data_IF_851447719734
#
_entry.id   IF_851447719734
#
_cell.length_a   1.000
_cell.length_b   1.000
_cell.length_c   1.000
_cell.angle_alpha   90.00
_cell.angle_beta   90.00
_cell.angle_gamma   90.00
#
_symmetry.space_group_name_H-M   'P 1'
#
loop_
_entity.id
_entity.type
_entity.pdbx_description
1 polymer ?
#
# COMPACT_ATOMS: atom_id res chain seq x y z
N UNK A 1 -2.35 7.19 -8.10
CA UNK A 1 -3.61 5.58 -8.21
C UNK A 1 -4.66 6.57 -8.53
N UNK A 2 -5.17 6.03 -9.38
CA UNK A 2 -6.67 6.66 -10.40
C UNK A 2 -7.70 5.61 -10.10
N UNK A 3 -8.58 6.16 -9.06
CA UNK A 3 -9.88 4.86 -9.06
C UNK A 3 -11.22 5.00 -9.69
N UNK A 4 -11.45 4.71 -10.25
CA UNK A 4 -13.46 4.77 -10.65
C UNK A 4 -14.16 4.66 -9.24
N UNK A 5 -15.34 5.68 -9.37
CA UNK A 5 -16.33 5.70 -8.96
C UNK A 5 -16.95 3.97 -9.21
N UNK A 6 -17.90 3.60 -8.58
CA UNK A 6 -18.81 2.45 -9.12
C UNK A 6 -19.56 2.49 -10.01
N UNK A 7 -20.01 3.96 -10.25
CA UNK A 7 -20.82 4.39 -11.32
C UNK A 7 -20.19 4.77 -13.01
N UNK A 8 -18.79 4.69 -12.45
CA UNK A 8 -17.80 4.96 -13.61
C UNK A 8 -17.69 6.08 -14.22
N UNK A 9 -18.22 7.12 -13.65
CA UNK A 9 -18.86 8.62 -14.11
C UNK A 9 -18.35 9.30 -13.64
N UNK A 10 -17.78 8.80 -12.36
CA UNK A 10 -17.02 10.25 -11.56
C UNK A 10 -15.34 9.43 -10.84
N UNK A 11 -14.17 10.44 -11.24
CA UNK A 11 -13.00 10.18 -11.14
C UNK A 11 -12.44 11.32 -9.64
N UNK A 12 -11.76 10.42 -8.59
CA UNK A 12 -11.09 11.31 -7.73
C UNK A 12 -9.11 11.89 -8.27
N UNK A 13 -8.87 12.85 -8.58
CA UNK A 13 -7.67 13.11 -8.69
C UNK A 13 -6.41 13.71 -7.44
N UNK A 14 -5.50 13.38 -7.73
CA UNK A 14 -4.63 13.74 -6.53
C UNK A 14 -3.81 14.92 -7.19
N UNK A 15 -3.15 15.79 -7.00
CA UNK A 15 -1.99 16.67 -7.82
C UNK A 15 -1.03 17.26 -6.60
N UNK A 16 0.03 17.16 -6.66
CA UNK A 16 1.31 17.70 -5.81
C UNK A 16 0.32 19.05 -4.95
N UNK A 17 -0.24 18.95 -3.42
CA UNK A 17 0.11 20.01 -2.89
C UNK A 17 -1.24 20.70 -2.96
N UNK A 18 -2.29 19.86 -3.80
CA UNK A 18 -3.92 20.23 -4.44
C UNK A 18 -4.51 19.36 -3.72
N UNK A 19 -6.06 19.80 -3.25
CA UNK A 19 -6.92 19.37 -2.81
C UNK A 19 -7.20 18.04 -3.31
N UNK A 20 -7.71 16.94 -3.23
CA UNK A 20 -8.70 15.83 -4.33
C UNK A 20 -10.00 15.97 -4.34
N UNK A 21 -9.74 15.89 -5.96
CA UNK A 21 -10.87 16.52 -6.47
C UNK A 21 -11.39 15.39 -6.98
N UNK A 22 -13.23 15.28 -7.46
CA UNK A 22 -13.61 14.63 -8.07
C UNK A 22 -14.04 15.38 -9.63
N UNK A 23 -13.90 14.39 -10.30
CA UNK A 23 -14.21 15.15 -11.97
C UNK A 23 -15.36 14.02 -12.49
N UNK A 24 -15.97 14.92 -13.30
CA UNK A 24 -16.94 13.82 -14.28
C UNK A 24 -16.23 13.36 -15.09
N UNK A 25 -16.71 12.23 -15.56
CA UNK A 25 -15.65 11.73 -16.73
C UNK A 25 -15.82 12.00 -18.07
N UNK A 26 -17.30 12.06 -18.39
CA UNK A 26 -17.83 12.41 -19.88
C UNK A 26 -17.39 14.09 -19.99
N UNK A 27 -17.26 15.12 -19.38
CA UNK A 27 -17.78 16.49 -19.47
C UNK A 27 -16.00 17.00 -19.25
N UNK A 28 -15.48 16.32 -18.02
CA UNK A 28 -14.09 16.52 -17.48
C UNK A 28 -14.28 17.91 -16.53
N UNK A 29 -15.81 18.17 -15.91
CA UNK A 29 -15.88 19.36 -14.86
C UNK A 29 -15.46 18.62 -13.79
N UNK A 30 -14.75 19.42 -12.49
CA UNK A 30 -15.02 19.26 -11.52
C UNK A 30 -15.68 19.25 -10.62
N UNK A 31 -16.28 18.30 -10.45
CA UNK A 31 -17.50 18.36 -9.64
C UNK A 31 -17.41 18.61 -8.18
N UNK A 32 -16.33 18.45 -7.48
CA UNK A 32 -16.31 18.83 -6.15
C UNK A 32 -14.65 19.14 -5.85
N UNK A 33 -14.63 19.32 -4.69
CA UNK A 33 -13.23 19.75 -4.04
C UNK A 33 -13.37 19.09 -2.68
N UNK A 34 -12.93 18.33 -2.29
CA UNK A 34 -12.96 17.30 -1.09
C UNK A 34 -11.94 17.81 0.17
N UNK A 35 -12.39 18.82 1.01
CA UNK A 35 -11.80 19.38 2.10
C UNK A 35 -10.42 20.59 1.45
N UNK A 36 -9.57 20.97 3.08
CA UNK A 36 -8.41 21.52 2.73
C UNK A 36 -7.42 20.02 3.41
N UNK A 37 -6.12 19.81 2.62
CA UNK A 37 -5.21 18.95 3.32
C UNK A 37 -4.27 20.05 2.68
N UNK A 38 -3.47 19.39 3.91
CA UNK A 38 -1.98 20.00 4.29
C UNK A 38 -1.09 18.71 4.03
N UNK A 39 -0.55 18.97 2.76
CA UNK A 39 0.48 17.78 1.96
C UNK A 39 0.14 17.26 1.05
N UNK A 40 1.01 16.61 0.27
CA UNK A 40 0.66 15.74 -0.88
C UNK A 40 0.55 14.46 -0.67
N UNK A 41 -1.23 14.19 -1.03
CA UNK A 41 -1.60 12.99 -1.02
C UNK A 41 -1.08 12.33 -2.20
N UNK A 42 -0.90 10.67 -1.92
CA UNK A 42 -0.02 9.60 -2.66
C UNK A 42 -0.79 8.99 -3.21
N UNK A 43 -2.64 8.57 -2.50
CA UNK A 43 -3.37 7.44 -2.83
C UNK A 43 -4.55 8.07 -2.91
N UNK A 44 -5.25 7.65 -3.54
CA UNK A 44 -7.32 7.88 -3.53
C UNK A 44 -8.01 6.44 -4.02
N UNK A 45 -8.83 6.23 -3.08
CA UNK A 45 -9.99 5.23 -3.56
C UNK A 45 -11.23 5.59 -3.30
N UNK A 46 -12.49 5.21 -3.89
CA UNK A 46 -14.02 4.89 -3.66
C UNK A 46 -14.07 3.92 -2.88
N UNK A 47 -15.00 4.27 -1.69
CA UNK A 47 -15.56 3.17 -0.92
C UNK A 47 -16.60 2.28 -2.24
N UNK A 48 -17.06 0.99 -2.00
CA UNK A 48 -17.46 -0.09 -3.05
C UNK A 48 -19.02 0.67 -2.95
N UNK A 49 -19.64 1.25 -2.32
CA UNK A 49 -20.93 2.16 -2.60
C UNK A 49 -20.54 3.42 -3.12
N UNK A 50 -19.45 3.86 -3.54
CA UNK A 50 -19.38 5.38 -3.82
C UNK A 50 -19.47 6.45 -2.87
N UNK A 51 -19.91 6.34 -2.11
CA UNK A 51 -20.53 7.12 -0.75
C UNK A 51 -19.02 7.74 -0.04
N UNK A 52 -17.89 7.13 -0.12
CA UNK A 52 -16.81 7.63 0.26
C UNK A 52 -15.91 7.58 -0.03
N UNK A 53 -14.67 8.68 -0.29
CA UNK A 53 -13.10 8.36 -0.82
C UNK A 53 -12.36 8.48 0.16
N UNK A 54 -11.63 7.11 0.08
CA UNK A 54 -10.21 7.46 1.37
C UNK A 54 -9.28 8.01 0.32
N UNK A 55 -8.49 8.74 1.41
CA UNK A 55 -7.17 9.10 1.03
C UNK A 55 -6.13 9.54 1.93
N UNK A 56 -4.65 8.84 1.15
CA UNK A 56 -3.72 8.66 2.06
C UNK A 56 -2.30 9.58 1.60
N UNK A 57 -1.62 10.14 2.41
CA UNK A 57 -0.10 11.03 1.75
C UNK A 57 0.77 11.03 2.67
N UNK A 58 1.34 11.98 2.76
CA UNK A 58 2.64 12.51 3.36
C UNK A 58 2.46 13.36 5.06
N UNK A 59 1.49 13.29 4.71
CA UNK A 59 0.58 14.40 6.73
C UNK A 59 0.67 12.86 7.39
N UNK A 60 1.07 11.71 6.60
CA UNK A 60 0.76 10.44 8.01
C UNK A 60 -0.07 9.86 8.28
N UNK A 61 -1.75 10.62 8.27
CA UNK A 61 -3.10 10.44 7.80
C UNK A 61 -4.06 10.03 7.07
N UNK A 62 -4.46 8.70 7.13
CA UNK A 62 -5.64 8.78 6.38
C UNK A 62 -7.03 9.46 6.80
N UNK A 63 -7.98 9.52 5.48
CA UNK A 63 -8.72 10.42 5.82
C UNK A 63 -10.23 9.86 5.28
N UNK A 64 -10.91 10.06 5.63
CA UNK A 64 -12.54 9.76 4.99
C UNK A 64 -13.21 10.64 4.29
N UNK A 65 -13.78 10.58 3.20
CA UNK A 65 -14.55 12.25 2.64
C UNK A 65 -16.07 11.43 2.31
N UNK A 66 -16.81 12.21 2.67
CA UNK A 66 -18.41 12.00 1.90
C UNK A 66 -18.30 12.50 0.49
N UNK A 67 -18.65 11.67 -0.40
CA UNK A 67 -18.68 12.02 -1.74
C UNK A 67 -19.60 13.57 -1.81
N UNK A 68 -21.11 12.95 -1.51
CA UNK A 68 -21.95 14.34 -1.69
C UNK A 68 -21.86 15.39 -1.10
N UNK A 69 -21.29 15.74 0.21
CA UNK A 69 -20.74 16.87 0.79
C UNK A 69 -19.21 17.31 0.74
N UNK A 70 -18.99 16.53 0.89
CA UNK A 70 -16.84 16.60 0.48
C UNK A 70 -16.28 17.28 2.30
N UNK A 71 -17.10 16.86 2.93
CA UNK A 71 -17.22 16.54 4.20
C UNK A 71 -15.80 15.76 4.87
N UNK A 72 -14.71 16.17 5.29
CA UNK A 72 -13.89 14.82 6.14
C UNK A 72 -14.70 14.33 7.41
N UNK A 73 -15.52 13.16 7.17
CA UNK A 73 -15.98 12.58 7.85
C UNK A 73 -14.83 11.61 9.11
N UNK A 74 -13.88 11.29 8.91
CA UNK A 74 -12.50 11.00 9.66
C UNK A 74 -11.57 11.09 9.44
N UNK A 75 -10.50 11.21 10.16
CA UNK A 75 -9.40 10.94 10.20
C UNK A 75 -8.30 9.95 11.25
N UNK A 76 -7.89 9.05 10.32
CA UNK A 76 -7.10 8.08 11.25
C UNK A 76 -5.65 8.53 11.14
N UNK A 77 -5.36 8.30 12.25
CA UNK A 77 -3.80 8.37 12.67
C UNK A 77 -3.07 6.95 13.50
N UNK A 78 -1.68 7.29 13.28
CA UNK A 78 -0.80 5.79 13.50
C UNK A 78 0.45 5.70 12.91
N UNK A 79 0.44 5.60 11.73
CA UNK A 79 1.25 5.28 10.88
C UNK A 79 2.17 6.59 11.00
N UNK A 80 3.68 6.36 10.77
CA UNK A 80 4.72 7.20 11.54
C UNK A 80 5.88 7.48 9.83
N UNK A 81 5.65 7.56 9.23
CA UNK A 81 6.19 8.18 7.47
C UNK A 81 4.90 7.94 6.57
N UNK A 82 5.26 8.78 5.61
CA UNK A 82 4.67 8.71 4.26
C UNK A 82 3.68 7.26 3.52
N UNK A 83 2.68 7.49 3.45
CA UNK A 83 1.77 6.33 3.06
C UNK A 83 1.91 6.50 1.42
N UNK A 84 1.40 5.56 0.77
CA UNK A 84 2.13 5.10 -1.02
C UNK A 84 0.96 4.29 -1.35
N UNK A 85 0.10 3.68 -0.34
CA UNK A 85 -1.39 3.21 -1.13
C UNK A 85 -2.71 2.98 -0.03
N UNK A 86 -3.92 3.07 -0.21
CA UNK A 86 -5.28 3.18 0.90
C UNK A 86 -5.89 2.01 -0.09
N UNK A 87 -6.74 1.32 0.27
CA UNK A 87 -7.85 0.09 -0.19
C UNK A 87 -9.02 0.04 0.48
N UNK A 88 -9.96 0.20 -0.13
CA UNK A 88 -11.23 -0.57 0.98
C UNK A 88 -11.59 -2.25 0.57
N UNK A 89 -12.13 -2.63 1.55
CA UNK A 89 -12.54 -3.97 1.63
C UNK A 89 -13.62 -3.67 0.59
N UNK A 90 -13.54 -5.09 0.03
CA UNK A 90 -15.20 -5.13 -1.56
C UNK A 90 -16.61 -5.02 -0.25
N UNK A 91 -16.66 -5.02 1.02
CA UNK A 91 -17.53 -4.66 1.34
C UNK A 91 -18.12 -3.21 2.18
N UNK A 92 -16.55 -2.50 2.50
CA UNK A 92 -16.17 -1.16 2.32
C UNK A 92 -16.17 -0.89 4.18
N UNK A 93 -16.52 -2.42 4.66
CA UNK A 93 -16.35 -2.02 6.42
C UNK A 93 -14.87 -1.44 6.96
N UNK A 94 -13.84 -2.02 5.79
CA UNK A 94 -12.17 -2.04 6.32
C UNK A 94 -11.83 -1.00 5.34
N UNK A 95 -10.76 -0.45 5.53
CA UNK A 95 -9.46 0.00 4.80
C UNK A 95 -8.15 -0.52 5.20
N UNK A 96 -7.44 -0.91 3.96
CA UNK A 96 -6.15 -0.88 4.46
C UNK A 96 -5.05 0.16 4.09
N UNK A 97 -4.49 0.16 4.54
CA UNK A 97 -3.10 1.76 4.02
C UNK A 97 -1.33 0.82 4.40
N UNK A 98 -1.11 1.13 3.39
CA UNK A 98 0.43 0.85 3.10
C UNK A 98 1.75 1.96 3.21
N UNK A 99 2.76 1.97 3.86
CA UNK A 99 3.00 3.24 4.56
C UNK A 99 4.89 2.98 4.32
N UNK A 100 5.56 4.00 4.57
CA UNK A 100 6.87 3.89 4.79
C UNK A 100 7.23 3.44 5.55
N UNK A 101 6.82 3.67 6.58
CA UNK A 101 6.86 2.69 8.44
C UNK A 101 6.79 1.41 7.96
N UNK A 102 6.99 0.73 6.91
CA UNK A 102 6.89 -0.39 6.80
C UNK A 102 6.15 -1.62 7.27
N UNK A 103 4.92 -0.78 7.64
CA UNK A 103 3.55 -1.75 8.54
C UNK A 103 2.59 -1.48 7.11
N UNK A 104 1.77 -2.47 7.24
CA UNK A 104 0.47 -2.40 6.55
C UNK A 104 -0.91 -2.26 8.29
N UNK A 105 -1.50 -1.13 8.45
CA UNK A 105 -2.77 -1.32 8.95
C UNK A 105 -4.28 -1.32 8.15
N UNK A 106 -4.91 -1.80 9.13
CA UNK A 106 -6.25 -2.55 9.06
C UNK A 106 -7.44 -0.95 9.89
N UNK A 107 -7.98 -0.48 9.40
CA UNK A 107 -9.00 0.22 10.09
C UNK A 107 -10.29 0.04 9.83
N UNK A 108 -11.24 0.60 11.06
CA UNK A 108 -12.56 0.14 11.03
C UNK A 108 -13.16 1.43 9.92
N UNK A 109 -13.86 1.35 8.90
CA UNK A 109 -14.22 2.61 7.79
C UNK A 109 -15.45 3.38 8.99
N UNK A 110 -16.17 2.82 10.32
CA UNK A 110 -17.32 3.70 10.97
C UNK A 110 -16.56 4.29 11.98
N UNK A 111 -15.91 3.31 12.44
CA UNK A 111 -14.88 4.14 14.15
C UNK A 111 -13.64 4.88 13.52
N UNK A 112 -12.68 4.66 12.70
CA UNK A 112 -11.32 5.00 12.35
C UNK A 112 -10.48 4.46 12.91
N UNK A 113 -10.97 3.83 14.06
CA UNK A 113 -10.04 2.50 15.03
C UNK A 113 -9.26 1.60 14.06
N UNK A 114 -7.83 1.43 14.48
CA UNK A 114 -6.51 0.79 14.16
C UNK A 114 -7.18 -0.42 14.61
N UNK A 115 -7.61 -1.64 13.37
CA UNK A 115 -7.94 -2.83 13.97
C UNK A 115 -6.25 -3.65 14.40
N UNK A 116 -5.81 -3.79 12.70
CA UNK A 116 -4.85 -4.34 12.99
C UNK A 116 -3.50 -3.69 12.38
N UNK A 117 -2.24 -3.87 12.74
CA UNK A 117 -0.63 -3.72 12.18
C UNK A 117 -0.57 -4.74 12.04
N UNK A 118 0.03 -5.05 10.67
CA UNK A 118 0.47 -6.06 9.97
C UNK A 118 2.27 -5.65 9.77
N UNK A 119 2.57 -6.58 10.63
CA UNK A 119 4.56 -5.86 10.10
C UNK A 119 4.99 -7.41 9.68
N UNK A 120 6.19 -7.31 9.04
CA UNK A 120 7.32 -8.19 8.68
C UNK A 120 8.01 -7.88 7.26
N UNK A 121 7.48 -6.92 6.60
CA UNK A 121 8.06 -5.84 5.56
C UNK A 121 9.29 -4.97 6.03
N UNK A 122 9.88 -5.25 5.23
CA UNK A 122 11.44 -4.16 6.01
C UNK A 122 11.70 -3.40 4.72
N UNK A 123 10.43 -2.93 4.12
CA UNK A 123 10.75 -1.87 2.87
C UNK A 123 9.97 -1.15 3.25
N UNK A 124 9.68 -0.12 2.57
CA UNK A 124 8.09 0.34 1.95
C UNK A 124 7.19 -0.14 1.61
N UNK A 125 5.93 0.10 1.97
CA UNK A 125 4.79 -0.64 1.49
C UNK A 125 4.27 0.16 -0.01
N UNK A 126 4.50 -0.52 -0.95
CA UNK A 126 3.93 0.17 -2.80
C UNK A 126 2.94 0.55 -2.97
N UNK A 127 2.23 -1.11 -2.54
CA UNK A 127 0.34 -1.10 -2.82
C UNK A 127 0.10 -1.97 -1.53
N UNK A 128 -1.31 -2.25 -1.28
CA UNK A 128 -1.79 -2.62 -0.46
C UNK A 128 -3.54 -3.29 -1.58
N UNK A 129 -3.64 -4.26 -1.40
CA UNK A 129 -5.48 -4.85 -2.17
C UNK A 129 -5.77 -6.25 -1.08
N UNK A 130 -7.19 -5.72 -1.46
CA UNK A 130 -8.24 -7.12 -0.75
C UNK A 130 -8.10 -8.09 -1.93
N UNK A 131 -8.63 -8.84 -1.73
CA UNK A 131 -9.17 -10.54 -2.53
C UNK A 131 -10.62 -9.72 -2.21
N UNK A 132 -11.50 -10.26 -3.64
CA UNK A 132 -12.92 -10.32 -3.69
C UNK A 132 -13.41 -10.37 -2.61
N UNK A 133 -12.97 -11.63 -1.48
CA UNK A 133 -14.22 -12.04 -1.00
C UNK A 133 -13.14 -11.72 0.92
N UNK A 134 -12.50 -10.54 0.81
CA UNK A 134 -12.09 -9.64 2.23
C UNK A 134 -11.41 -10.67 2.91
N UNK A 135 -11.48 -12.40 2.62
CA UNK A 135 -10.45 -13.25 3.42
C UNK A 135 -9.44 -12.55 3.45
N UNK A 136 -8.28 -12.41 2.41
CA UNK A 136 -7.04 -12.11 2.28
C UNK A 136 -6.53 -10.89 1.64
N UNK A 137 -5.11 -10.51 2.52
CA UNK A 137 -5.09 -8.67 2.23
C UNK A 137 -3.65 -9.13 1.13
N UNK A 138 -3.50 -8.51 0.30
CA UNK A 138 -1.43 -8.60 -0.64
C UNK A 138 -1.70 -6.94 -0.41
N UNK A 139 -0.21 -7.21 0.08
CA UNK A 139 1.07 -5.99 0.26
C UNK A 139 2.08 -6.03 -0.41
N UNK A 140 2.58 -5.28 -1.45
CA UNK A 140 3.86 -5.48 -1.83
C UNK A 140 4.55 -4.23 -1.64
N UNK A 141 5.86 -4.43 -1.37
CA UNK A 141 6.97 -3.48 -0.67
C UNK A 141 8.59 -3.77 -1.86
N UNK A 142 8.79 -2.78 -1.33
CA UNK A 142 10.73 -2.20 -1.89
C UNK A 142 11.22 -3.54 -1.11
N UNK A 143 10.91 -4.12 -0.60
CA UNK A 143 11.92 -5.45 0.04
C UNK A 143 12.07 -6.48 -1.08
N UNK A 144 11.64 -5.80 -1.85
CA UNK A 144 11.15 -7.27 -3.55
C UNK A 144 9.94 -8.46 -2.76
N UNK A 145 9.85 -8.25 -2.14
CA UNK A 145 7.96 -9.06 -1.40
C UNK A 145 6.68 -8.69 -1.84
N UNK A 146 6.27 -9.78 -2.07
CA UNK A 146 4.62 -9.48 -1.83
C UNK A 146 3.88 -10.36 -1.05
N UNK A 147 3.60 -10.01 0.53
CA UNK A 147 2.84 -10.88 1.21
C UNK A 147 1.57 -10.90 0.98
N UNK A 148 0.78 -12.37 1.78
CA UNK A 148 -0.78 -11.90 2.14
C UNK A 148 -0.45 -12.38 3.09
N UNK A 149 -1.82 -11.96 3.55
CA UNK A 149 -2.44 -11.55 4.93
C UNK A 149 -3.85 -12.19 5.23
N UNK A 150 -3.87 -13.09 6.44
CA UNK A 150 -5.40 -13.09 6.62
C UNK A 150 -5.74 -12.32 7.54
N UNK A 151 -6.97 -11.66 6.81
CA UNK A 151 -7.49 -10.26 7.68
C UNK A 151 -8.10 -10.18 8.59
N UNK A 152 -8.67 -11.14 8.87
CA UNK A 152 -9.38 -11.56 10.43
C UNK A 152 -7.72 -11.56 11.47
N UNK A 153 -6.92 -12.52 11.09
CA UNK A 153 -6.12 -12.79 12.10
C UNK A 153 -4.88 -11.71 12.14
N UNK A 154 -4.56 -11.26 11.22
CA UNK A 154 -3.50 -10.67 10.11
C UNK A 154 -2.07 -11.14 10.39
N UNK A 155 -2.61 -12.81 10.35
CA UNK A 155 -1.53 -13.60 9.90
C UNK A 155 -0.73 -13.36 8.59
N UNK A 156 0.64 -13.73 8.62
CA UNK A 156 1.45 -14.03 7.35
C UNK A 156 1.10 -15.09 6.77
N UNK A 157 0.17 -15.63 5.62
CA UNK A 157 0.37 -16.83 5.36
C UNK A 157 0.83 -17.11 3.68
N UNK A 158 1.64 -16.09 3.08
CA UNK A 158 2.71 -16.36 2.15
C UNK A 158 3.30 -15.58 1.59
N UNK A 159 4.59 -15.87 1.35
CA UNK A 159 5.65 -14.29 0.92
C UNK A 159 6.14 -14.89 -0.40
N UNK A 160 5.75 -14.08 -0.96
CA UNK A 160 6.13 -14.61 -2.89
C UNK A 160 7.38 -13.56 -3.22
N UNK A 161 8.24 -13.90 -3.72
CA UNK A 161 9.30 -13.30 -3.77
C UNK A 161 10.24 -13.61 -5.50
N UNK A 162 10.30 -12.39 -6.13
CA UNK A 162 11.02 -12.51 -7.74
C UNK A 162 12.26 -13.75 -7.40
N UNK A 163 12.35 -14.52 -8.23
CA UNK A 163 13.90 -15.22 -8.46
C UNK A 163 14.56 -14.10 -8.91
N UNK A 164 15.95 -14.26 -7.82
CA UNK A 164 16.96 -13.44 -7.97
C UNK A 164 18.25 -14.03 -9.20
N UNK A 165 18.62 -12.83 -9.96
CA UNK A 165 19.58 -13.19 -11.53
C UNK A 165 20.55 -14.28 -10.72
N UNK A 166 20.74 -14.68 -9.62
CA UNK A 166 21.78 -15.76 -9.30
C UNK A 166 21.21 -16.41 -9.05
N UNK A 167 19.86 -16.46 -8.32
CA UNK A 167 19.51 -17.59 -7.44
C UNK A 167 19.75 -18.95 -7.58
N UNK A 168 20.61 -19.01 -6.70
CA UNK A 168 20.74 -21.02 -6.61
C UNK A 168 22.44 -21.30 -7.62
N UNK A 169 22.73 -19.68 -8.36
CA UNK A 169 24.38 -19.56 -8.36
C UNK A 169 25.14 -20.48 -7.42
N UNK A 170 25.58 -21.55 -7.26
CA UNK A 170 27.03 -21.49 -5.65
C UNK A 170 27.90 -20.95 -6.20
N UNK A 171 28.64 -20.39 -5.47
CA UNK A 171 30.07 -19.39 -5.92
C UNK A 171 31.19 -20.30 -4.79
N UNK A 172 31.01 -21.19 -3.94
CA UNK A 172 31.92 -21.14 -3.20
C UNK A 172 33.06 -21.95 -3.48
N UNK A 173 34.41 -21.50 -2.96
CA UNK A 173 35.40 -21.70 -4.24
C UNK A 173 35.58 -21.20 -5.36
N UNK A 174 34.87 -20.50 -5.79
CA UNK A 174 35.26 -19.73 -6.65
C UNK A 174 36.41 -19.07 -7.19
N UNK A 175 37.45 -18.85 -7.72
CA UNK A 175 38.57 -18.02 -7.61
C UNK A 175 38.78 -17.19 -8.51
N UNK A 176 39.32 -15.84 -8.66
CA UNK A 176 39.36 -14.59 -9.26
C UNK A 176 38.20 -13.98 -8.94
N UNK A 177 37.34 -14.23 -8.15
CA UNK A 177 36.29 -13.02 -7.71
C UNK A 177 37.14 -12.02 -6.40
N UNK A 178 36.91 -10.89 -6.73
CA UNK A 178 36.73 -10.15 -5.84
C UNK A 178 35.95 -9.95 -4.63
N UNK A 179 36.40 -9.59 -3.47
CA UNK A 179 35.42 -9.70 -2.24
C UNK A 179 34.23 -8.49 -2.86
N UNK A 180 34.14 -7.62 -3.10
CA UNK A 180 33.24 -7.18 -4.16
C UNK A 180 32.20 -7.64 -4.74
N UNK A 181 32.90 -8.36 -5.46
CA UNK A 181 32.17 -9.03 -6.57
C UNK A 181 31.36 -10.27 -6.06
N UNK A 182 32.09 -10.86 -5.23
CA UNK A 182 31.54 -12.01 -4.19
C UNK A 182 30.57 -11.41 -3.61
N UNK A 183 30.27 -10.28 -2.79
CA UNK A 183 29.52 -9.56 -1.68
C UNK A 183 27.89 -9.30 -2.86
N UNK A 184 27.95 -9.01 -4.18
CA UNK A 184 27.78 -8.20 -5.12
C UNK A 184 26.87 -9.61 -5.63
N UNK A 185 27.41 -10.73 -5.74
CA UNK A 185 26.94 -12.18 -6.39
C UNK A 185 25.30 -12.51 -4.86
N UNK A 186 26.42 -11.97 -4.47
CA UNK A 186 25.67 -12.92 -2.62
C UNK A 186 23.99 -11.92 -2.89
N UNK A 187 24.37 -10.64 -2.99
CA UNK A 187 23.31 -10.13 -3.08
C UNK A 187 21.99 -10.31 -4.03
N UNK A 188 22.55 -10.75 -4.81
CA UNK A 188 21.88 -11.12 -6.29
C UNK A 188 21.31 -12.63 -5.73
N UNK A 189 21.42 -13.48 -5.48
CA UNK A 189 21.13 -14.33 -4.90
C UNK A 189 22.14 -16.05 -4.89
N UNK A 190 23.48 -15.13 -5.32
CA UNK A 190 24.24 -16.43 -4.74
C UNK A 190 24.50 -17.22 -3.75
N UNK A 191 24.59 -18.52 -3.82
CA UNK A 191 25.59 -19.49 -2.73
C UNK A 191 26.52 -19.62 -2.61
N UNK A 192 27.25 -19.14 -1.49
CA UNK A 192 28.45 -19.71 -1.04
C UNK A 192 27.89 -20.26 0.71
N UNK A 193 28.76 -21.66 0.30
CA UNK A 193 28.43 -22.70 1.61
C UNK A 193 29.29 -22.43 2.69
N UNK A 194 30.56 -21.54 2.53
CA UNK A 194 31.45 -21.55 4.06
C UNK A 194 30.02 -20.52 4.70
N UNK A 195 29.81 -19.45 4.09
CA UNK A 195 28.79 -18.38 5.01
C UNK A 195 27.75 -19.55 6.16
N UNK A 196 27.40 -20.74 5.88
CA UNK A 196 26.13 -21.52 6.37
C UNK A 196 27.15 -23.05 7.36
N UNK A 197 28.41 -22.48 7.83
CA UNK A 197 29.46 -23.64 8.59
C UNK A 197 30.12 -22.14 9.53
N UNK A 198 29.62 -20.87 10.07
CA UNK A 198 30.04 -20.24 10.95
C UNK A 198 28.97 -20.03 11.64
#
# INVERSE_FOLDING_TARGET
CVGFHPDLHTLPTRRSAEPVRLWDTYTGACLRQLGERTGWVSSVCFSPDGRMVASGGNDQTVRLWDTNTGACRLQMQGHTALMWSVNFSPDGRMLASGSNDQTVRLWDTNTGECLRVLEGHTGLISSVCFSSDRSVLASSSNDETIRFWEVDTGTCLRILRSHRPYEGMNITGATGLTPTQAATLKRLGAIDDMDMRA
#
